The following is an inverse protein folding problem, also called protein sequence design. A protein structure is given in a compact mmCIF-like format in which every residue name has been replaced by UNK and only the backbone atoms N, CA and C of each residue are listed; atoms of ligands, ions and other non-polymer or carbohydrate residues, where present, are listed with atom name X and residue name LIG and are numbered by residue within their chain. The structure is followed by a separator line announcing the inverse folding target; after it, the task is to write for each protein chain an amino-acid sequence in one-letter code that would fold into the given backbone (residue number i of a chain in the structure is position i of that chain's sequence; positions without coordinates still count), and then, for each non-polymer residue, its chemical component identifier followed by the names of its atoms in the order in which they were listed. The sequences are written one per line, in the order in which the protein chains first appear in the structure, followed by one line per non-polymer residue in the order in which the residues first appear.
data_IF_570708746434
#
_entry.id   IF_570708746434
#
_cell.length_a   1.000
_cell.length_b   1.000
_cell.length_c   1.000
_cell.angle_alpha   90.00
_cell.angle_beta   90.00
_cell.angle_gamma   90.00
#
_symmetry.space_group_name_H-M   'P 1'
#
loop_
_entity.id
_entity.type
_entity.pdbx_description
1 polymer ?
#
# COMPACT_ATOMS: atom_id res chain seq x y z
N UNK A 1 -2.22 63.69 15.69
CA UNK A 1 -1.44 63.00 14.21
C UNK A 1 -1.41 61.31 14.73
N UNK A 2 -2.11 60.52 14.19
CA UNK A 2 -1.65 59.01 14.01
C UNK A 2 -3.46 58.74 13.62
N UNK A 3 -3.16 58.05 12.45
CA UNK A 3 -4.67 57.47 11.70
C UNK A 3 -4.78 55.79 11.96
N UNK A 4 -5.66 55.34 12.45
CA UNK A 4 -6.96 55.66 12.18
C UNK A 4 -7.00 54.56 11.06
N UNK A 5 -6.32 53.14 11.09
CA UNK A 5 -6.99 51.88 10.68
C UNK A 5 -8.20 51.43 11.31
N UNK A 6 -9.52 51.24 10.09
CA UNK A 6 -10.24 50.46 10.21
C UNK A 6 -10.73 48.82 9.55
N UNK A 7 -10.83 48.26 10.06
CA UNK A 7 -10.82 46.74 9.16
C UNK A 7 -11.85 46.92 8.28
N UNK A 8 -11.68 46.84 6.69
CA UNK A 8 -12.41 46.35 5.72
C UNK A 8 -13.69 45.18 6.09
N UNK A 9 -14.60 45.15 5.56
CA UNK A 9 -15.77 44.90 5.63
C UNK A 9 -15.30 42.93 4.29
N UNK A 10 -15.08 42.14 5.44
CA UNK A 10 -15.36 41.00 4.28
C UNK A 10 -16.70 41.04 3.20
N UNK A 11 -15.78 40.75 2.17
CA UNK A 11 -17.10 40.22 1.09
C UNK A 11 -17.55 38.94 1.44
N UNK A 12 -18.87 39.17 0.94
CA UNK A 12 -19.86 37.80 1.23
C UNK A 12 -19.96 37.55 -0.43
N UNK A 13 -19.04 35.99 -0.58
CA UNK A 13 -19.28 35.31 -1.59
C UNK A 13 -20.61 35.44 -1.96
N UNK A 14 -21.36 36.28 -2.67
CA UNK A 14 -23.02 35.84 -3.22
C UNK A 14 -22.45 34.06 -4.12
N UNK A 15 -23.47 33.36 -3.56
CA UNK A 15 -23.79 32.02 -4.81
C UNK A 15 -24.70 32.80 -5.83
N UNK A 16 -23.72 32.85 -6.73
CA UNK A 16 -24.65 32.86 -7.94
C UNK A 16 -24.18 32.30 -9.04
N UNK A 17 -24.42 30.69 -9.04
CA UNK A 17 -24.70 30.31 -10.37
C UNK A 17 -23.71 30.53 -11.91
N UNK A 18 -22.67 29.93 -12.10
CA UNK A 18 -21.99 29.49 -13.11
C UNK A 18 -22.02 27.84 -13.56
N UNK A 19 -23.06 27.56 -14.10
CA UNK A 19 -23.00 26.58 -14.98
C UNK A 19 -22.02 26.43 -16.02
N UNK A 20 -20.61 26.42 -16.01
CA UNK A 20 -19.97 26.30 -16.67
C UNK A 20 -19.50 24.69 -17.00
N UNK A 21 -19.78 24.40 -18.58
CA UNK A 21 -19.21 22.80 -18.83
C UNK A 21 -17.46 22.59 -17.88
N UNK A 22 -17.77 21.73 -17.18
CA UNK A 22 -17.30 20.68 -16.56
C UNK A 22 -16.47 19.73 -17.53
N UNK A 23 -15.41 20.31 -18.46
CA UNK A 23 -14.67 19.52 -19.58
C UNK A 23 -13.74 19.17 -18.30
N UNK A 24 -14.13 17.52 -17.97
CA UNK A 24 -14.03 16.70 -17.22
C UNK A 24 -12.31 16.18 -17.31
N UNK A 25 -11.31 16.76 -16.18
CA UNK A 25 -9.90 16.45 -16.63
C UNK A 25 -9.59 15.60 -17.33
N UNK A 26 -9.01 14.85 -17.93
CA UNK A 26 -8.66 12.96 -18.39
C UNK A 26 -7.83 12.95 -16.93
N UNK A 27 -8.37 11.66 -16.54
CA UNK A 27 -7.35 10.77 -15.51
C UNK A 27 -5.90 11.33 -15.60
N UNK A 28 -5.35 10.83 -14.12
CA UNK A 28 -3.75 11.02 -14.51
C UNK A 28 -2.98 10.43 -15.34
N UNK A 29 -3.19 8.62 -15.83
CA UNK A 29 -3.00 8.10 -16.71
C UNK A 29 -3.89 7.95 -17.51
N UNK A 30 -4.37 8.55 -18.55
CA UNK A 30 -5.67 8.64 -18.99
C UNK A 30 -4.27 8.62 -20.74
N UNK A 31 -4.88 7.83 -21.60
CA UNK A 31 -4.14 7.37 -22.65
C UNK A 31 -2.68 6.57 -22.46
N UNK A 32 -2.65 6.11 -21.28
CA UNK A 32 -1.78 4.64 -20.88
C UNK A 32 -1.80 3.84 -20.66
N UNK A 33 -1.66 2.76 -21.71
CA UNK A 33 -1.85 1.46 -21.39
C UNK A 33 -0.60 0.63 -20.85
N UNK A 34 -1.09 -0.12 -19.96
CA UNK A 34 -0.48 -1.10 -19.15
C UNK A 34 -0.55 -2.65 -19.68
N UNK A 35 0.00 -3.61 -19.96
CA UNK A 35 0.33 -5.04 -20.16
C UNK A 35 0.87 -5.75 -18.98
N UNK A 36 -0.45 -6.08 -18.26
CA UNK A 36 -0.22 -7.10 -17.06
C UNK A 36 -0.05 -8.28 -17.04
N UNK A 37 1.49 -9.00 -16.82
CA UNK A 37 1.84 -10.35 -16.73
C UNK A 37 1.60 -11.06 -15.61
N UNK A 38 1.43 -10.10 -14.30
CA UNK A 38 1.70 -10.63 -13.14
C UNK A 38 0.72 -11.45 -12.32
N UNK A 39 0.99 -11.89 -11.45
CA UNK A 39 0.36 -13.24 -10.33
C UNK A 39 -0.16 -12.49 -9.27
N UNK A 40 -0.73 -13.02 -8.30
CA UNK A 40 -1.10 -12.48 -7.08
C UNK A 40 -1.05 -11.93 -6.19
N UNK A 41 0.32 -10.72 -5.97
CA UNK A 41 0.30 -9.61 -4.89
C UNK A 41 0.67 -8.53 -5.80
N UNK A 42 2.27 -8.82 -5.30
CA UNK A 42 2.67 -7.49 -5.31
C UNK A 42 2.85 -6.73 -6.73
N UNK A 43 2.75 -7.72 -8.08
CA UNK A 43 2.61 -6.91 -9.31
C UNK A 43 1.10 -6.58 -9.68
N UNK A 44 -0.44 -7.57 -9.23
CA UNK A 44 -1.76 -7.08 -9.50
C UNK A 44 -1.45 -5.63 -8.49
N UNK A 45 -1.11 -5.64 -7.45
CA UNK A 45 -1.59 -4.31 -6.68
C UNK A 45 -0.47 -3.03 -7.68
N UNK A 46 0.66 -3.32 -7.94
CA UNK A 46 1.06 -2.48 -8.97
C UNK A 46 -0.16 -1.95 -9.78
N UNK A 47 -0.18 -2.91 -10.82
CA UNK A 47 -1.03 -2.72 -12.04
C UNK A 47 -2.52 -2.03 -11.77
N UNK A 48 -2.97 -2.42 -10.68
CA UNK A 48 -4.44 -2.20 -10.12
C UNK A 48 -4.16 -0.39 -9.63
N UNK A 49 -3.24 -0.05 -9.12
CA UNK A 49 -2.82 1.00 -8.95
C UNK A 49 -2.66 2.41 -9.97
N UNK A 50 -2.32 1.50 -10.87
CA UNK A 50 -1.83 2.14 -12.37
C UNK A 50 -2.92 2.15 -13.05
N UNK A 51 -4.17 1.75 -12.94
CA UNK A 51 -6.05 1.13 -13.59
C UNK A 51 -6.40 2.29 -12.61
N UNK A 52 -6.24 2.71 -11.51
CA UNK A 52 -7.02 3.39 -10.28
C UNK A 52 -6.67 4.98 -10.59
N UNK A 53 -5.15 5.18 -11.62
CA UNK A 53 -4.85 6.35 -11.96
C UNK A 53 -5.27 6.65 -13.39
N UNK A 54 -6.12 5.56 -14.18
CA UNK A 54 -7.13 5.91 -15.19
C UNK A 54 -5.95 4.99 -16.36
N UNK A 55 -4.82 4.18 -16.29
CA UNK A 55 -4.61 3.59 -17.26
C UNK A 55 -5.58 2.44 -17.61
N UNK A 56 -5.55 1.99 -18.84
CA UNK A 56 -5.76 0.59 -19.88
C UNK A 56 -5.43 -0.22 -19.37
N UNK A 57 -5.25 -0.88 -18.28
CA UNK A 57 -4.75 -2.60 -17.92
C UNK A 57 -5.44 -3.32 -18.30
N UNK A 58 -4.34 -4.07 -19.62
CA UNK A 58 -4.50 -5.24 -19.90
C UNK A 58 -3.99 -6.50 -19.26
N UNK A 59 -4.59 -7.37 -18.47
CA UNK A 59 -4.35 -8.58 -18.12
C UNK A 59 -4.05 -10.04 -18.87
N UNK A 60 -2.95 -10.46 -18.74
CA UNK A 60 -2.87 -11.97 -19.40
C UNK A 60 -2.64 -12.83 -18.90
N UNK A 61 -3.78 -13.99 -18.65
CA UNK A 61 -4.35 -14.88 -17.58
C UNK A 61 -3.84 -16.44 -18.12
N UNK A 62 -3.03 -17.05 -17.66
CA UNK A 62 -3.24 -18.88 -18.22
C UNK A 62 -4.56 -19.61 -18.43
N UNK A 63 -4.57 -20.09 -19.26
CA UNK A 63 -5.86 -20.82 -19.53
C UNK A 63 -6.36 -21.66 -18.45
N UNK A 64 -7.81 -21.66 -18.62
CA UNK A 64 -8.15 -22.52 -17.21
C UNK A 64 -8.64 -22.12 -16.06
N UNK A 65 -7.20 -21.68 -15.50
CA UNK A 65 -6.88 -21.35 -13.75
C UNK A 65 -7.17 -19.64 -13.51
N UNK A 66 -6.46 -19.39 -14.81
CA UNK A 66 -6.52 -17.54 -14.33
C UNK A 66 -5.25 -17.45 -13.38
N UNK A 67 -5.32 -15.68 -12.81
CA UNK A 67 -4.40 -15.76 -12.25
C UNK A 67 -4.80 -16.80 -10.92
N UNK A 68 -3.75 -17.22 -10.11
CA UNK A 68 -3.76 -17.67 -8.99
C UNK A 68 -4.57 -17.28 -7.52
N UNK A 69 -5.09 -16.15 -7.75
CA UNK A 69 -5.61 -15.31 -6.32
C UNK A 69 -6.98 -15.66 -6.92
N UNK A 70 -7.70 -16.14 -7.96
CA UNK A 70 -8.88 -16.81 -8.48
C UNK A 70 -9.14 -17.90 -7.72
N UNK A 71 -8.31 -18.72 -7.22
CA UNK A 71 -8.37 -19.98 -6.23
C UNK A 71 -7.70 -19.91 -4.81
N UNK A 72 -7.09 -18.80 -4.69
CA UNK A 72 -6.60 -18.66 -3.14
C UNK A 72 -7.81 -18.74 -1.86
N UNK A 73 -7.56 -18.90 -0.53
CA UNK A 73 -8.27 -18.75 0.04
C UNK A 73 -9.74 -19.93 0.34
N UNK A 74 -9.94 -21.05 -0.58
CA UNK A 74 -10.83 -22.06 -0.17
C UNK A 74 -11.82 -21.42 -0.44
N UNK A 75 -12.88 -22.18 -0.31
CA UNK A 75 -14.36 -22.20 -0.45
C UNK A 75 -14.99 -20.90 0.33
N UNK A 76 -14.42 -20.98 1.36
CA UNK A 76 -14.97 -19.75 2.77
C UNK A 76 -14.59 -17.97 1.58
N UNK A 77 -13.90 -18.23 0.63
CA UNK A 77 -13.91 -16.75 0.19
C UNK A 77 -14.05 -16.55 -0.97
N UNK A 78 -14.92 -17.74 -1.61
CA UNK A 78 -15.39 -18.20 -2.89
C UNK A 78 -16.71 -17.62 -2.99
N UNK A 79 -16.43 -16.55 -3.88
CA UNK A 79 -18.14 -16.03 -4.29
C UNK A 79 -18.28 -16.34 -5.76
N UNK A 80 -19.63 -15.67 -6.14
CA UNK A 80 -20.05 -16.51 -7.33
C UNK A 80 -19.36 -15.79 -8.53
N UNK A 81 -19.13 -17.22 -9.31
CA UNK A 81 -19.02 -17.20 -10.63
C UNK A 81 -16.87 -17.54 -10.52
N UNK A 82 -16.08 -17.11 -11.05
CA UNK A 82 -15.06 -17.17 -11.55
C UNK A 82 -14.15 -16.04 -10.43
N UNK A 83 -14.76 -15.45 -10.11
CA UNK A 83 -14.84 -14.75 -8.63
C UNK A 83 -14.00 -14.93 -7.56
N UNK A 84 -12.97 -14.97 -6.79
CA UNK A 84 -12.97 -14.96 -5.44
C UNK A 84 -11.95 -14.13 -4.97
N UNK A 85 -12.44 -14.12 -3.39
CA UNK A 85 -12.18 -12.63 -2.85
C UNK A 85 -10.66 -12.13 -3.12
N UNK A 86 -9.69 -12.51 -3.17
CA UNK A 86 -8.77 -11.84 -3.27
C UNK A 86 -8.42 -11.47 -4.96
N UNK A 87 -8.73 -12.22 -5.52
CA UNK A 87 -8.73 -11.75 -7.47
C UNK A 87 -9.84 -10.69 -7.15
N UNK A 88 -10.95 -10.56 -6.47
CA UNK A 88 -11.24 -9.75 -6.65
C UNK A 88 -10.76 -8.45 -5.88
N UNK A 89 -10.30 -8.03 -4.61
CA UNK A 89 -9.54 -7.16 -3.97
C UNK A 89 -8.37 -6.40 -4.70
N UNK A 90 -7.75 -7.31 -5.89
CA UNK A 90 -6.32 -6.66 -6.74
C UNK A 90 -6.45 -6.40 -8.17
N UNK A 91 -8.27 -6.56 -8.42
CA UNK A 91 -7.81 -6.42 -10.17
C UNK A 91 -8.97 -5.77 -10.80
N UNK A 92 -9.24 -4.66 -9.95
CA UNK A 92 -10.46 -3.98 -10.45
C UNK A 92 -10.24 -2.92 -11.68
N UNK A 93 -10.39 -2.25 -12.10
CA UNK A 93 -10.00 -1.37 -13.71
C UNK A 93 -9.10 -2.06 -14.49
N UNK A 94 -8.92 -3.54 -14.69
CA UNK A 94 -8.40 -3.86 -15.20
C UNK A 94 -9.00 -4.98 -16.76
N UNK A 95 -8.83 -5.47 -17.58
CA UNK A 95 -9.67 -6.43 -18.81
C UNK A 95 -8.89 -7.79 -19.01
N UNK A 96 -9.46 -8.23 -19.03
CA UNK A 96 -8.85 -10.17 -18.82
C UNK A 96 -8.56 -11.15 -20.33
N UNK A 97 -7.59 -11.14 -21.30
CA UNK A 97 -7.11 -12.05 -22.01
C UNK A 97 -6.56 -13.55 -21.83
N UNK A 98 -7.56 -14.04 -22.02
CA UNK A 98 -7.00 -15.88 -21.53
C UNK A 98 -5.33 -15.72 -22.93
N UNK A 99 -4.26 -15.91 -22.64
CA UNK A 99 -3.24 -16.54 -23.59
C UNK A 99 -2.69 -17.75 -22.52
N UNK A 100 -2.21 -19.08 -23.07
CA UNK A 100 -1.09 -19.71 -23.62
C UNK A 100 0.61 -19.31 -23.63
N UNK A 101 1.41 -18.66 -22.91
CA UNK A 101 2.28 -17.94 -23.16
C UNK A 101 3.41 -18.83 -23.75
N UNK A 102 3.18 -20.23 -24.06
CA UNK A 102 3.77 -21.82 -24.35
C UNK A 102 3.43 -21.84 -25.40
N UNK A 103 2.18 -21.36 -25.88
CA UNK A 103 1.72 -21.51 -27.54
C UNK A 103 2.38 -20.75 -27.95
N UNK A 104 2.38 -20.82 -29.37
CA UNK A 104 3.37 -19.78 -30.53
C UNK A 104 2.85 -18.94 -30.98
N UNK A 105 1.29 -18.99 -31.01
CA UNK A 105 0.52 -17.96 -31.41
C UNK A 105 -0.51 -17.33 -30.47
N UNK A 106 -0.72 -17.70 -29.07
CA UNK A 106 -0.65 -16.95 -27.65
C UNK A 106 0.39 -15.92 -27.57
N UNK A 107 1.87 -16.73 -27.34
CA UNK A 107 2.61 -15.75 -27.64
C UNK A 107 2.99 -14.63 -28.62
N UNK A 108 2.64 -14.73 -29.77
CA UNK A 108 2.58 -13.76 -30.75
C UNK A 108 1.43 -12.80 -30.89
N UNK A 109 0.36 -13.08 -30.16
CA UNK A 109 -0.45 -12.44 -29.73
C UNK A 109 -0.11 -11.48 -28.22
N UNK A 110 0.68 -11.99 -27.55
CA UNK A 110 1.55 -11.21 -26.32
C UNK A 110 2.67 -10.08 -27.13
N UNK A 111 3.34 -10.49 -28.04
CA UNK A 111 4.17 -10.08 -28.49
C UNK A 111 3.62 -8.74 -29.65
N UNK A 112 2.44 -8.85 -29.94
CA UNK A 112 1.53 -7.98 -30.89
C UNK A 112 1.10 -6.93 -30.07
N UNK A 113 0.69 -7.25 -28.88
CA UNK A 113 0.13 -6.09 -27.80
C UNK A 113 1.27 -5.27 -27.27
N UNK A 114 2.40 -6.12 -27.25
CA UNK A 114 3.49 -5.17 -26.72
C UNK A 114 4.22 -4.23 -27.27
N UNK A 115 3.54 -3.80 -28.60
CA UNK A 115 3.85 -2.95 -29.52
C UNK A 115 2.79 -1.84 -29.40
N UNK A 116 1.85 -2.05 -28.39
CA UNK A 116 0.92 -1.12 -28.74
C UNK A 116 0.47 -0.25 -27.34
N UNK A 117 1.52 -1.09 -26.04
CA UNK A 117 1.59 -0.66 -25.04
C UNK A 117 2.72 0.22 -24.94
N UNK A 118 2.23 0.93 -22.76
CA UNK A 118 3.33 2.04 -22.90
C UNK A 118 4.40 1.13 -21.49
N UNK A 119 3.65 0.55 -20.57
CA UNK A 119 4.27 0.10 -19.79
C UNK A 119 3.82 -1.91 -19.63
N UNK A 120 4.84 -2.63 -19.42
CA UNK A 120 4.70 -4.51 -19.58
C UNK A 120 5.13 -4.17 -17.82
N UNK A 121 4.37 -5.23 -17.26
CA UNK A 121 4.96 -5.13 -15.73
C UNK A 121 4.55 -6.72 -15.40
N UNK A 122 5.25 -7.56 -15.36
CA UNK A 122 5.93 -8.51 -14.80
C UNK A 122 6.06 -9.34 -13.44
N UNK A 123 5.97 -10.41 -13.48
CA UNK A 123 6.24 -11.02 -11.49
C UNK A 123 6.97 -12.30 -11.76
N UNK A 124 7.10 -13.13 -13.07
CA UNK A 124 8.05 -14.18 -12.84
C UNK A 124 9.05 -14.48 -12.23
N UNK A 125 9.52 -15.98 -11.87
CA UNK A 125 11.01 -16.46 -11.52
C UNK A 125 11.55 -15.76 -12.58
N UNK A 126 13.24 -15.80 -12.57
CA UNK A 126 14.09 -14.74 -12.85
C UNK A 126 14.45 -16.09 -14.43
N UNK A 127 14.29 -15.30 -15.39
CA UNK A 127 15.03 -16.06 -16.57
C UNK A 127 13.26 -16.83 -17.69
N UNK A 128 12.26 -16.56 -16.49
CA UNK A 128 11.01 -17.11 -17.25
C UNK A 128 10.82 -16.14 -18.50
N UNK A 129 10.97 -14.58 -18.54
CA UNK A 129 10.67 -14.14 -19.57
C UNK A 129 11.28 -13.81 -20.84
N UNK A 130 12.55 -14.43 -20.06
CA UNK A 130 13.72 -14.77 -21.25
C UNK A 130 13.68 -16.03 -22.24
N UNK A 131 13.28 -17.27 -21.64
CA UNK A 131 12.51 -18.40 -21.98
C UNK A 131 11.20 -17.89 -22.99
N UNK A 132 10.46 -17.53 -22.48
CA UNK A 132 9.17 -17.03 -23.62
C UNK A 132 9.09 -16.17 -24.58
N UNK A 133 11.07 -15.64 -24.55
CA UNK A 133 11.16 -14.60 -25.53
C UNK A 133 10.08 -12.92 -25.40
N UNK A 134 9.84 -12.73 -23.75
CA UNK A 134 9.07 -11.65 -23.06
C UNK A 134 10.24 -10.49 -22.59
N UNK A 135 11.72 -11.07 -22.82
CA UNK A 135 12.61 -10.04 -21.32
C UNK A 135 12.46 -8.97 -22.08
N UNK A 136 13.35 -7.69 -21.57
CA UNK A 136 13.56 -6.39 -21.58
C UNK A 136 13.89 -6.12 -23.00
N UNK A 137 15.17 -6.81 -23.34
CA UNK A 137 15.65 -6.45 -24.59
C UNK A 137 15.35 -7.03 -25.18
N UNK A 138 14.54 -8.21 -25.78
CA UNK A 138 13.40 -8.45 -27.48
C UNK A 138 12.32 -7.67 -27.10
N UNK A 139 11.34 -7.13 -25.69
CA UNK A 139 10.44 -6.39 -25.90
C UNK A 139 10.92 -4.64 -26.22
N UNK A 140 12.02 -3.88 -25.70
CA UNK A 140 12.16 -2.77 -26.13
C UNK A 140 13.00 -2.76 -27.66
N UNK A 141 13.66 -3.56 -28.39
CA UNK A 141 14.06 -3.68 -29.18
C UNK A 141 12.52 -3.04 -30.13
N UNK A 142 11.56 -3.80 -30.09
CA UNK A 142 10.48 -3.35 -30.87
C UNK A 142 9.46 -2.74 -30.97
N UNK A 143 9.41 -2.39 -28.98
CA UNK A 143 9.23 -0.79 -28.41
C UNK A 143 9.81 0.00 -28.11
N UNK A 144 10.78 0.71 -28.66
CA UNK A 144 11.78 1.75 -27.71
C UNK A 144 10.88 2.24 -26.83
N UNK A 145 9.85 3.02 -26.72
CA UNK A 145 9.20 3.43 -25.58
C UNK A 145 8.68 2.63 -24.34
N UNK A 146 9.08 1.78 -24.24
CA UNK A 146 8.83 0.80 -23.32
C UNK A 146 9.18 0.60 -22.22
N UNK A 147 8.40 0.85 -21.13
CA UNK A 147 8.68 0.49 -19.62
C UNK A 147 8.74 -0.15 -19.34
N UNK A 148 9.66 -1.15 -18.81
CA UNK A 148 9.15 -2.71 -18.43
C UNK A 148 9.58 -2.66 -16.64
N UNK A 149 8.69 -2.90 -16.39
CA UNK A 149 8.80 -2.94 -14.95
C UNK A 149 9.02 -5.02 -14.31
N UNK A 150 9.81 -5.15 -13.62
CA UNK A 150 10.37 -6.23 -13.41
C UNK A 150 9.85 -6.34 -11.65
N UNK A 151 9.23 -7.39 -11.02
CA UNK A 151 8.99 -7.41 -9.58
C UNK A 151 9.17 -8.98 -9.24
N UNK A 152 10.18 -9.04 -8.59
CA UNK A 152 10.60 -10.68 -8.06
C UNK A 152 10.48 -10.71 -6.32
N UNK A 153 11.37 -12.21 -6.31
CA UNK A 153 11.35 -12.14 -4.38
C UNK A 153 13.05 -11.85 -3.74
N UNK A 154 13.91 -11.74 -4.61
CA UNK A 154 15.25 -10.94 -3.97
C UNK A 154 15.96 -10.67 -5.37
N UNK A 155 15.32 -9.86 -6.31
CA UNK A 155 15.98 -8.83 -7.68
C UNK A 155 16.52 -9.88 -8.59
N UNK A 156 16.69 -9.92 -10.07
CA UNK A 156 17.40 -10.38 -11.11
C UNK A 156 18.65 -10.51 -11.25
N UNK A 157 19.01 -10.04 -10.05
CA UNK A 157 20.45 -10.12 -9.72
C UNK A 157 21.03 -10.14 -8.14
N UNK A 158 22.01 -10.99 -7.89
CA UNK A 158 22.55 -11.18 -6.44
C UNK A 158 22.66 -12.54 -6.50
N UNK A 159 23.26 -12.85 -5.26
CA UNK A 159 22.95 -14.62 -5.25
C UNK A 159 21.80 -15.41 -5.08
N UNK A 160 20.90 -14.60 -4.55
CA UNK A 160 19.72 -15.36 -4.14
C UNK A 160 18.28 -15.02 -5.53
N UNK A 161 19.15 -14.66 -6.83
CA UNK A 161 18.05 -14.32 -7.61
C UNK A 161 17.16 -15.41 -8.29
N UNK A 162 17.82 -16.60 -8.29
CA UNK A 162 16.91 -17.78 -8.52
C UNK A 162 15.94 -18.71 -7.50
N UNK A 163 16.43 -17.62 -6.29
CA UNK A 163 15.14 -18.58 -5.20
C UNK A 163 13.77 -18.27 -5.27
N UNK A 164 12.90 -18.85 -4.94
CA UNK A 164 11.33 -18.69 -4.71
C UNK A 164 11.43 -17.55 -3.98
N UNK A 165 10.54 -16.57 -4.17
CA UNK A 165 9.89 -15.52 -3.26
C UNK A 165 8.83 -15.74 -3.33
N UNK A 166 8.02 -15.16 -1.87
CA UNK A 166 7.20 -15.11 -1.19
C UNK A 166 7.14 -13.89 -0.19
N UNK A 167 6.20 -13.52 0.18
CA UNK A 167 6.53 -11.90 1.10
C UNK A 167 6.75 -12.57 2.57
N UNK A 168 6.20 -14.03 2.93
CA UNK A 168 6.41 -14.37 4.40
C UNK A 168 8.28 -14.82 4.42
N UNK A 169 8.74 -15.05 3.44
CA UNK A 169 10.63 -15.23 3.43
C UNK A 169 10.79 -13.99 3.18
N UNK A 170 10.85 -13.18 2.56
CA UNK A 170 11.00 -12.36 2.24
C UNK A 170 10.91 -11.64 3.74
N UNK A 171 10.58 -11.08 4.73
CA UNK A 171 9.81 -10.78 5.97
C UNK A 171 11.04 -11.54 7.01
N UNK A 172 11.00 -12.57 6.77
CA UNK A 172 12.46 -13.42 7.60
C UNK A 172 13.63 -13.15 7.08
N UNK A 173 14.05 -12.77 5.96
CA UNK A 173 15.32 -12.56 5.48
C UNK A 173 15.54 -11.34 5.46
N UNK A 174 14.41 -10.03 5.76
CA UNK A 174 15.20 -8.76 5.86
C UNK A 174 14.77 -8.21 6.95
N UNK A 175 14.77 -8.99 8.18
CA UNK A 175 15.23 -8.95 9.61
C UNK A 175 13.90 -8.26 10.20
N UNK A 176 13.06 -7.95 9.49
CA UNK A 176 11.78 -7.36 9.60
C UNK A 176 10.98 -8.17 11.21
N UNK A 177 10.90 -9.84 10.88
CA UNK A 177 10.25 -10.59 11.92
C UNK A 177 11.11 -10.79 13.22
N UNK A 178 12.38 -10.67 12.86
CA UNK A 178 12.97 -10.55 14.59
C UNK A 178 12.48 -9.20 15.27
N UNK A 179 12.68 -7.92 14.84
CA UNK A 179 11.61 -6.80 14.94
C UNK A 179 10.13 -6.65 15.85
N UNK A 180 9.96 -7.56 15.10
CA UNK A 180 8.15 -7.94 15.84
C UNK A 180 8.08 -8.69 16.69
N UNK A 181 6.93 -8.27 17.46
CA UNK A 181 6.67 -9.37 18.13
C UNK A 181 7.02 -8.77 19.58
N UNK A 182 6.71 -9.52 20.58
CA UNK A 182 6.88 -8.71 21.79
C UNK A 182 8.48 -9.46 22.69
N UNK A 183 8.82 -8.43 23.16
CA UNK A 183 10.28 -8.87 23.99
C UNK A 183 10.41 -10.37 24.03
N UNK A 184 11.59 -11.28 23.37
CA UNK A 184 12.00 -12.35 23.90
C UNK A 184 11.19 -13.68 23.51
N UNK A 185 9.83 -13.05 22.83
CA UNK A 185 9.05 -13.88 22.17
C UNK A 185 9.64 -14.31 20.45
N UNK A 186 8.89 -15.53 20.07
CA UNK A 186 9.19 -16.01 19.16
C UNK A 186 9.25 -15.55 17.90
N UNK A 187 9.85 -14.74 16.63
CA UNK A 187 9.80 -14.28 15.57
C UNK A 187 8.09 -14.06 14.71
N UNK A 188 7.44 -12.96 14.53
CA UNK A 188 6.36 -12.83 14.00
C UNK A 188 6.37 -11.74 13.13
N UNK A 189 5.24 -12.53 11.81
CA UNK A 189 5.80 -11.47 10.56
C UNK A 189 4.59 -10.63 10.89
N UNK A 190 4.70 -9.27 10.27
CA UNK A 190 3.68 -7.96 10.08
C UNK A 190 1.93 -8.99 9.71
N UNK A 191 1.44 -8.31 9.91
CA UNK A 191 -0.02 -8.72 10.44
C UNK A 191 -0.60 -8.91 8.73
N UNK A 192 0.19 -7.59 7.38
CA UNK A 192 -0.26 -7.59 6.25
C UNK A 192 1.00 -8.18 5.61
N UNK A 193 0.96 -8.53 4.50
CA UNK A 193 1.70 -8.84 3.55
C UNK A 193 2.54 -7.70 3.09
N UNK A 194 3.68 -7.09 3.87
CA UNK A 194 4.58 -5.84 3.82
C UNK A 194 5.04 -5.77 2.91
N UNK A 195 5.66 -6.71 2.74
CA UNK A 195 7.16 -7.37 1.55
C UNK A 195 6.12 -7.38 -0.02
N UNK A 196 5.11 -7.75 -0.31
CA UNK A 196 4.46 -7.75 -1.57
C UNK A 196 3.63 -6.43 -1.51
N UNK A 197 2.97 -5.63 -0.49
CA UNK A 197 2.38 -4.70 -0.81
C UNK A 197 3.89 -3.32 -1.31
N UNK A 198 4.53 -3.67 -0.54
CA UNK A 198 5.66 -2.04 -0.40
C UNK A 198 6.61 -2.35 -1.88
N UNK A 199 6.75 -3.39 -2.56
CA UNK A 199 7.34 -3.69 -4.28
C UNK A 199 6.47 -3.23 -5.01
N UNK A 200 4.89 -3.99 -4.57
CA UNK A 200 4.29 -2.46 -5.47
C UNK A 200 3.94 -1.34 -5.62
N UNK A 201 4.15 -0.89 -4.62
CA UNK A 201 4.44 0.90 -4.22
C UNK A 201 5.22 0.93 -5.02
N UNK A 202 6.84 0.68 -4.63
CA UNK A 202 7.88 0.76 -5.42
C UNK A 202 8.13 0.43 -6.62
N UNK A 203 7.43 -0.10 -7.53
CA UNK A 203 7.33 -0.73 -8.97
C UNK A 203 5.98 0.12 -9.32
N UNK A 204 4.85 1.04 -8.62
CA UNK A 204 4.07 2.14 -9.01
C UNK A 204 4.93 3.54 -9.06
N UNK A 205 6.31 3.63 -8.19
CA UNK A 205 6.81 4.80 -7.78
C UNK A 205 7.72 4.87 -9.45
N UNK A 206 8.79 4.09 -9.57
CA UNK A 206 9.47 3.75 -10.54
C UNK A 206 8.72 3.91 -12.06
N UNK A 207 7.85 3.23 -12.35
CA UNK A 207 6.69 3.39 -13.26
C UNK A 207 6.49 4.97 -13.44
N UNK A 208 6.17 5.37 -12.64
CA UNK A 208 5.23 7.37 -12.93
C UNK A 208 6.79 7.55 -13.24
N UNK A 209 7.63 7.49 -12.45
CA UNK A 209 9.01 8.12 -12.88
C UNK A 209 9.60 7.94 -13.99
N UNK A 210 9.46 6.58 -14.52
CA UNK A 210 10.14 6.09 -16.11
C UNK A 210 9.08 6.91 -17.36
N UNK A 211 7.52 6.87 -16.74
CA UNK A 211 6.90 7.71 -17.89
C UNK A 211 7.30 9.37 -18.06
N UNK A 212 7.36 9.87 -16.95
CA UNK A 212 7.67 11.06 -16.73
C UNK A 212 9.28 11.46 -17.20
N UNK A 213 10.21 10.26 -17.02
CA UNK A 213 11.27 10.49 -17.97
C UNK A 213 11.64 10.18 -19.42
N UNK A 214 10.48 9.10 -20.15
CA UNK A 214 10.36 8.97 -21.38
C UNK A 214 9.85 10.40 -21.95
N UNK A 215 8.99 11.03 -21.10
CA UNK A 215 8.32 12.25 -21.32
C UNK A 215 9.29 13.52 -22.46
N UNK A 216 10.45 13.50 -21.60
CA UNK A 216 11.68 14.07 -21.95
C UNK A 216 12.75 13.48 -22.99
N UNK A 217 13.14 11.98 -22.80
CA UNK A 217 14.04 11.29 -23.43
C UNK A 217 13.43 10.98 -25.12
N UNK A 218 11.81 10.59 -24.65
CA UNK A 218 11.09 10.22 -26.09
C UNK A 218 12.02 8.41 -25.65
N UNK A 219 12.47 8.08 -25.28
CA UNK A 219 12.31 6.71 -24.50
C UNK A 219 12.12 5.66 -23.33
N UNK A 220 11.55 4.67 -23.36
CA UNK A 220 11.32 3.54 -22.55
C UNK A 220 12.73 3.06 -21.42
N UNK A 221 12.35 2.27 -21.02
CA UNK A 221 13.33 2.23 -19.79
C UNK A 221 13.14 0.68 -18.80
N UNK A 222 13.70 -0.08 -18.53
CA UNK A 222 13.95 -1.22 -17.93
C UNK A 222 13.69 -0.34 -16.40
N UNK A 223 13.17 -1.61 -15.31
CA UNK A 223 12.75 -1.07 -14.06
C UNK A 223 12.67 -2.35 -13.07
N UNK A 224 13.34 -2.36 -12.26
CA UNK A 224 12.84 -3.93 -11.62
C UNK A 224 13.19 -3.40 -9.91
N UNK A 225 12.10 -4.36 -9.18
CA UNK A 225 12.18 -4.03 -7.23
C UNK A 225 12.19 -5.90 -7.00
N UNK A 226 12.95 -5.84 -5.67
CA UNK A 226 11.98 -7.22 -4.78
C UNK A 226 11.32 -6.69 -3.95
N UNK A 227 10.61 -8.22 -3.44
CA UNK A 227 10.54 -8.16 -1.87
C UNK A 227 11.04 -8.11 -0.86
N UNK A 228 12.46 -8.80 -1.32
CA UNK A 228 13.42 -8.58 -0.37
C UNK A 228 14.11 -6.53 0.10
N UNK A 229 14.37 -6.26 -0.95
CA UNK A 229 15.09 -4.68 -1.23
C UNK A 229 13.65 -4.08 -0.77
N UNK A 230 12.84 -3.74 -1.04
CA UNK A 230 11.16 -3.12 -0.87
C UNK A 230 11.16 -3.43 0.71
N UNK A 231 11.03 -4.48 1.31
CA UNK A 231 10.96 -5.08 3.03
C UNK A 231 12.10 -4.19 3.54
N UNK A 232 13.65 -4.28 3.19
CA UNK A 232 14.61 -3.53 3.90
C UNK A 232 14.45 -2.30 3.92
N UNK A 233 13.66 -1.31 2.75
CA UNK A 233 13.65 -0.05 2.17
C UNK A 233 13.17 0.58 3.29
N UNK A 234 11.79 -0.13 4.43
CA UNK A 234 10.77 0.22 5.08
C UNK A 234 11.25 0.10 6.54
N UNK A 235 12.90 -0.87 6.67
CA UNK A 235 13.45 -0.87 8.06
C UNK A 235 14.58 0.71 7.94
N UNK A 236 14.01 2.13 8.52
CA UNK A 236 14.61 3.35 8.42
C UNK A 236 14.95 2.92 10.05
N UNK A 237 14.23 3.19 10.52
CA UNK A 237 14.57 3.04 11.92
C UNK A 237 15.44 1.97 12.60
N UNK A 238 14.98 0.84 12.50
CA UNK A 238 15.89 -0.86 12.82
C UNK A 238 17.40 -0.77 11.91
N UNK A 239 17.78 0.19 10.78
CA UNK A 239 18.68 0.29 10.31
C UNK A 239 19.34 1.48 10.90
N UNK A 240 18.79 1.90 10.78
CA UNK A 240 19.52 3.45 12.02
C UNK A 240 20.14 3.12 13.53
N UNK A 241 19.24 2.14 14.08
CA UNK A 241 19.21 1.94 15.42
C UNK A 241 20.63 1.07 15.22
N UNK A 242 20.98 0.01 14.62
CA UNK A 242 21.77 -0.92 14.47
C UNK A 242 23.40 -0.26 14.03
N UNK A 243 23.33 0.77 12.96
CA UNK A 243 24.79 1.52 12.67
C UNK A 243 24.77 2.47 13.57
N UNK A 244 23.74 3.11 14.46
CA UNK A 244 24.46 4.20 15.59
C UNK A 244 25.12 3.22 16.50
N UNK A 245 24.82 1.82 16.82
CA UNK A 245 25.18 1.33 18.13
C UNK A 245 26.06 0.30 18.14
N UNK A 246 26.02 -0.58 16.65
CA UNK A 246 26.53 -2.10 16.36
C UNK A 246 25.73 -3.12 17.15
N UNK A 247 24.41 -2.88 17.60
CA UNK A 247 23.77 -3.74 17.76
C UNK A 247 22.51 -4.24 17.61
N UNK A 248 22.22 -5.31 16.86
CA UNK A 248 21.24 -5.46 16.26
C UNK A 248 19.78 -4.97 17.27
N UNK A 249 18.73 -4.37 16.74
CA UNK A 249 17.11 -3.98 16.91
C UNK A 249 16.40 -5.13 16.96
N UNK A 250 15.75 -5.61 19.00
CA UNK A 250 15.21 -6.43 19.06
C UNK A 250 13.76 -6.05 18.75
N UNK A 251 12.56 -6.99 18.71
CA UNK A 251 11.38 -7.09 19.19
C UNK A 251 11.05 -6.33 20.38
N UNK A 252 10.12 -5.61 20.58
CA UNK A 252 9.51 -4.56 21.53
C UNK A 252 7.79 -4.51 22.38
N UNK A 253 7.20 -4.87 21.43
CA UNK A 253 5.93 -5.03 21.37
C UNK A 253 5.67 -3.64 20.29
N UNK A 254 4.62 -2.86 21.27
CA UNK A 254 3.96 -1.90 20.68
C UNK A 254 5.09 -0.63 20.61
N UNK A 255 5.91 -0.99 21.79
CA UNK A 255 6.87 0.42 22.20
C UNK A 255 7.63 1.21 21.03
N UNK A 256 7.45 2.30 20.67
CA UNK A 256 8.43 3.23 19.86
C UNK A 256 10.22 2.99 20.34
N UNK A 257 10.99 2.70 19.72
CA UNK A 257 12.34 2.77 19.54
C UNK A 257 13.41 3.97 20.24
N UNK A 258 12.79 4.74 19.66
CA UNK A 258 13.33 5.98 19.66
C UNK A 258 12.76 7.19 21.26
N UNK A 259 11.29 6.93 21.48
CA UNK A 259 10.66 7.70 21.97
C UNK A 259 10.45 6.63 23.02
N UNK A 260 9.98 7.69 24.41
CA UNK A 260 9.00 7.21 25.67
C UNK A 260 8.61 8.10 26.01
N UNK A 261 6.91 8.20 26.53
CA UNK A 261 5.91 7.02 26.39
C UNK A 261 5.60 7.61 25.16
N UNK A 262 5.81 6.05 24.12
CA UNK A 262 5.12 6.49 22.61
C UNK A 262 4.90 4.58 22.47
N UNK A 263 3.72 4.23 22.58
CA UNK A 263 3.03 2.52 22.70
C UNK A 263 1.79 2.97 23.36
N UNK A 264 1.52 1.39 23.04
CA UNK A 264 0.17 0.95 23.82
C UNK A 264 0.05 0.45 25.11
N UNK A 265 -1.13 1.14 25.62
CA UNK A 265 -1.16 0.86 27.26
C UNK A 265 -2.54 0.70 27.21
N UNK A 266 -2.54 -0.37 28.29
CA UNK A 266 -4.05 -1.17 29.10
C UNK A 266 -4.88 -0.12 29.55
N UNK A 267 -5.95 0.02 29.43
CA UNK A 267 -6.85 0.52 30.26
C UNK A 267 -7.70 -0.72 31.25
N UNK A 268 -9.37 0.03 31.44
CA UNK A 268 -10.09 -0.88 32.32
C UNK A 268 -11.01 -1.63 30.93
N UNK A 269 -10.85 -2.01 29.73
CA UNK A 269 -11.75 -2.29 28.64
C UNK A 269 -10.88 -2.85 27.43
N UNK A 270 -9.75 -2.06 27.42
CA UNK A 270 -8.96 -2.53 26.15
C UNK A 270 -7.67 -1.55 25.79
N UNK A 271 -7.00 -1.31 24.56
CA UNK A 271 -5.99 -0.53 24.96
C UNK A 271 -6.11 0.70 24.10
N UNK A 272 -4.90 2.04 24.66
CA UNK A 272 -4.83 2.72 24.25
C UNK A 272 -3.49 3.29 23.72
N UNK A 273 -3.26 3.45 22.07
CA UNK A 273 -1.83 4.49 22.28
C UNK A 273 -1.68 5.62 22.47
N UNK A 274 -0.55 5.99 23.17
CA UNK A 274 -0.49 7.17 23.62
C UNK A 274 0.80 7.93 23.16
N UNK A 275 1.18 9.38 22.45
CA UNK A 275 2.20 9.67 22.19
C UNK A 275 2.63 10.80 22.72
N UNK A 276 3.67 10.74 23.75
CA UNK A 276 3.50 12.10 24.58
C UNK A 276 5.42 12.64 24.03
N UNK A 277 5.56 13.08 23.03
CA UNK A 277 7.07 13.12 22.67
C UNK A 277 7.76 14.34 22.94
N UNK A 278 7.00 15.35 23.07
CA UNK A 278 7.65 16.47 23.09
C UNK A 278 7.06 17.27 25.19
N UNK A 279 8.17 18.30 25.68
CA UNK A 279 8.04 18.33 26.92
C UNK A 279 6.64 18.71 27.63
N UNK A 280 6.10 19.40 26.52
CA UNK A 280 4.33 19.79 26.42
C UNK A 280 3.60 18.24 26.28
N UNK A 281 3.65 17.98 26.03
CA UNK A 281 2.72 16.64 25.37
C UNK A 281 2.96 15.86 27.26
N UNK A 282 4.39 15.60 27.13
CA UNK A 282 4.79 15.11 28.84
C UNK A 282 3.80 15.73 29.88
N UNK A 283 4.00 17.16 30.28
CA UNK A 283 3.68 17.33 31.31
C UNK A 283 2.17 17.24 31.32
N UNK A 284 1.47 17.43 29.83
CA UNK A 284 -0.23 17.00 30.09
C UNK A 284 -0.22 16.32 30.05
N UNK A 285 0.12 14.91 30.16
CA UNK A 285 0.21 13.57 29.87
C UNK A 285 -0.06 13.50 31.52
N UNK A 286 1.14 13.94 32.18
CA UNK A 286 1.29 13.71 33.91
C UNK A 286 -0.05 14.07 34.48
N UNK A 287 -0.33 15.27 34.00
CA UNK A 287 -1.61 16.13 34.75
C UNK A 287 -2.94 15.50 34.45
N UNK A 288 -3.39 15.00 33.18
CA UNK A 288 -4.37 14.49 32.84
C UNK A 288 -4.30 12.90 33.68
N UNK A 289 -3.60 12.35 33.96
CA UNK A 289 -3.28 10.66 34.68
C UNK A 289 -3.46 11.07 35.78
N UNK A 290 -3.54 12.09 36.38
CA UNK A 290 -3.01 12.55 37.90
C UNK A 290 -2.09 12.17 38.91
N UNK A 291 -0.70 12.11 37.63
CA UNK A 291 0.43 11.92 37.99
C UNK A 291 1.73 12.67 38.41
N UNK A 292 1.45 13.68 38.91
CA UNK A 292 2.43 15.41 39.19
C UNK A 292 3.77 14.85 39.31
N UNK A 293 3.46 14.00 40.61
CA UNK A 293 5.09 13.63 40.81
C UNK A 293 5.91 12.74 39.44
N UNK A 294 5.10 11.88 38.61
CA UNK A 294 6.29 11.79 37.73
C UNK A 294 6.83 12.70 36.66
N UNK A 295 6.82 14.21 36.92
CA UNK A 295 7.32 15.06 36.36
C UNK A 295 8.33 15.36 37.40
N UNK A 296 8.50 15.10 38.61
CA UNK A 296 9.57 15.88 39.17
C UNK A 296 10.29 14.76 38.94
N UNK A 297 10.12 13.20 38.92
CA UNK A 297 11.23 12.43 38.93
C UNK A 297 12.33 12.37 38.00
N UNK A 298 13.49 12.27 38.94
CA UNK A 298 14.32 12.15 38.10
C UNK A 298 15.00 10.91 37.23
N UNK A 299 13.67 9.60 36.59
CA UNK A 299 13.93 8.86 36.22
C UNK A 299 13.05 9.14 34.51
N UNK A 300 12.25 10.13 34.93
CA UNK A 300 11.43 10.87 33.59
C UNK A 300 11.40 12.02 33.17
N UNK A 301 12.76 12.96 33.53
CA UNK A 301 13.19 14.27 33.41
C UNK A 301 12.89 14.50 31.90
N UNK A 302 14.00 13.50 31.09
CA UNK A 302 14.07 13.79 29.37
C UNK A 302 13.77 12.80 28.86
N UNK A 303 13.61 12.45 27.42
CA UNK A 303 13.02 11.15 26.56
C UNK A 303 14.45 10.24 26.96
N UNK A 304 15.47 10.61 27.15
CA UNK A 304 16.55 9.71 27.31
C UNK A 304 16.39 8.90 28.43
N UNK A 305 16.03 9.27 29.93
CA UNK A 305 15.64 8.81 31.05
C UNK A 305 14.39 8.06 30.76
N UNK A 306 13.52 8.65 30.53
CA UNK A 306 12.00 7.69 30.09
C UNK A 306 12.26 6.73 29.46
N UNK A 307 13.48 6.40 28.08
CA UNK A 307 13.85 5.41 27.62
C UNK A 307 14.65 4.47 28.31
N UNK A 308 15.28 4.87 28.88
CA UNK A 308 15.94 4.08 29.76
C UNK A 308 15.08 3.30 30.99
N UNK A 309 14.19 3.69 31.33
CA UNK A 309 12.58 3.69 32.74
C UNK A 309 11.54 2.85 31.87
N UNK A 310 11.90 2.70 30.74
CA UNK A 310 10.23 2.59 29.75
C UNK A 310 9.50 1.64 30.55
N UNK A 311 10.22 0.28 30.76
CA UNK A 311 8.99 -0.91 31.74
C UNK A 311 8.29 -0.34 32.69
N UNK A 312 9.53 0.41 33.78
CA UNK A 312 8.82 0.87 34.82
C UNK A 312 7.49 1.81 34.35
N UNK A 313 8.55 3.25 33.61
CA UNK A 313 7.13 4.35 32.90
C UNK A 313 5.45 3.45 32.39
N UNK A 314 5.75 2.28 32.00
CA UNK A 314 4.61 1.74 31.29
C UNK A 314 3.49 1.11 32.24
N UNK A 315 3.92 0.50 33.32
CA UNK A 315 3.88 0.24 34.42
C UNK A 315 3.09 0.89 35.00
N UNK A 316 3.47 2.00 35.61
CA UNK A 316 3.07 3.19 36.62
C UNK A 316 1.92 4.19 35.57
N UNK A 317 1.96 4.18 34.08
CA UNK A 317 1.34 4.71 33.12
C UNK A 317 -0.12 3.72 33.44
N UNK A 318 -0.03 2.31 33.19
CA UNK A 318 -1.46 1.67 32.93
C UNK A 318 -2.08 1.54 34.49
N UNK A 319 -1.14 1.75 35.22
CA UNK A 319 -2.04 1.53 36.65
C UNK A 319 -2.50 3.34 36.85
N UNK A 320 -2.44 4.37 36.38
CA UNK A 320 -2.95 5.49 36.43
C UNK A 320 -4.20 5.38 35.33
N UNK A 321 -3.89 4.46 34.10
CA UNK A 321 -5.12 4.20 32.83
C UNK A 321 -6.47 3.41 33.99
N UNK A 322 -5.88 2.58 34.34
CA UNK A 322 -6.89 0.96 34.98
C UNK A 322 -8.30 1.76 35.73
N UNK A 323 -8.40 3.02 35.81
CA UNK A 323 -9.57 3.12 36.43
C UNK A 323 -10.78 3.81 35.45
N UNK A 324 -10.35 3.51 34.22
CA UNK A 324 -11.30 4.39 33.18
C UNK A 324 -11.23 3.58 31.58
N UNK A 325 -12.29 3.42 31.19
CA UNK A 325 -12.32 3.08 30.02
C UNK A 325 -11.48 3.34 28.73
N UNK A 326 -11.29 2.81 28.14
CA UNK A 326 -10.59 3.04 26.07
C UNK A 326 -10.83 4.68 25.78
N UNK A 327 -12.24 4.68 25.93
CA UNK A 327 -13.02 6.07 24.91
C UNK A 327 -12.97 6.96 26.00
N UNK A 328 -13.20 6.95 27.23
CA UNK A 328 -12.93 8.34 28.31
C UNK A 328 -11.22 8.85 28.32
N UNK A 329 -10.52 7.32 28.22
CA UNK A 329 -9.00 8.02 28.44
C UNK A 329 -8.86 9.45 26.92
N UNK A 330 -9.11 8.84 25.75
CA UNK A 330 -8.55 9.07 24.49
C UNK A 330 -9.70 10.66 24.62
N UNK A 331 -10.92 10.76 24.98
CA UNK A 331 -11.40 12.13 25.37
C UNK A 331 -10.47 13.03 26.19
N UNK A 332 -10.19 12.75 27.38
CA UNK A 332 -9.29 13.29 28.39
C UNK A 332 -8.37 13.79 27.44
N UNK A 333 -7.41 12.96 26.90
CA UNK A 333 -5.62 13.05 26.17
C UNK A 333 -5.97 14.45 25.38
N UNK A 334 -7.19 13.66 24.62
CA UNK A 334 -6.98 14.50 23.22
C UNK A 334 -7.87 16.35 23.30
N UNK A 335 -8.77 16.33 24.97
CA UNK A 335 -8.62 17.80 25.28
C UNK A 335 -7.86 18.23 25.98
N UNK A 336 -6.40 17.48 26.34
CA UNK A 336 -5.30 18.35 26.93
C UNK A 336 -4.11 18.49 26.03
N UNK A 337 -4.93 18.15 24.74
CA UNK A 337 -3.38 18.20 23.67
C UNK A 337 -2.27 17.07 23.45
N UNK A 338 -2.98 15.88 24.37
CA UNK A 338 -2.10 14.69 24.21
C UNK A 338 -2.65 13.83 23.02
N UNK A 339 -1.82 13.47 21.95
CA UNK A 339 -1.80 12.54 21.10
C UNK A 339 -2.41 11.13 21.38
N UNK A 340 -3.68 10.79 21.19
CA UNK A 340 -4.18 9.28 22.12
C UNK A 340 -4.89 8.74 20.99
N UNK A 341 -5.01 7.47 20.55
CA UNK A 341 -6.36 6.54 19.88
C UNK A 341 -6.73 5.17 20.21
N UNK A 342 -7.62 4.93 20.25
CA UNK A 342 -7.83 3.53 20.77
C UNK A 342 -7.05 2.49 19.65
N UNK A 343 -7.11 1.45 20.28
CA UNK A 343 -6.93 0.53 19.27
C UNK A 343 -8.11 -0.58 19.30
N UNK A 344 -8.12 -0.69 18.06
CA UNK A 344 -9.40 -1.45 17.30
C UNK A 344 -9.18 -2.65 16.15
N UNK A 345 -10.03 -3.39 16.32
CA UNK A 345 -9.86 -4.20 15.36
C UNK A 345 -10.53 -4.02 13.88
N UNK A 346 -10.26 -5.16 13.05
CA UNK A 346 -10.52 -5.12 11.37
C UNK A 346 -12.05 -4.15 11.40
N UNK A 347 -13.04 -4.85 11.91
CA UNK A 347 -14.48 -4.76 11.83
C UNK A 347 -14.88 -3.02 12.91
N UNK A 348 -14.54 -2.65 13.37
CA UNK A 348 -14.46 -1.48 13.81
C UNK A 348 -13.82 -0.77 12.58
N UNK A 349 -12.52 -0.67 12.83
CA UNK A 349 -11.59 0.17 11.53
C UNK A 349 -12.92 0.33 10.00
N UNK A 350 -13.23 -0.36 9.42
CA UNK A 350 -13.54 -0.78 8.38
C UNK A 350 -15.72 0.03 8.73
N UNK A 351 -15.68 0.12 9.70
CA UNK A 351 -16.96 0.05 10.06
C UNK A 351 -17.21 2.23 10.86
N UNK A 352 -15.78 2.43 10.93
CA UNK A 352 -15.69 3.80 11.39
C UNK A 352 -16.60 4.68 10.77
N UNK A 353 -16.80 5.89 11.08
CA UNK A 353 -17.13 7.03 10.30
C UNK A 353 -16.38 8.17 9.67
N UNK A 354 -15.16 7.84 9.96
CA UNK A 354 -13.88 8.67 9.87
C UNK A 354 -13.82 7.78 8.41
N UNK A 355 -13.57 6.56 8.78
CA UNK A 355 -13.00 5.48 7.20
C UNK A 355 -14.28 5.31 6.27
N UNK A 356 -15.53 5.59 6.63
CA UNK A 356 -16.90 6.62 4.96
C UNK A 356 -16.52 7.55 4.92
N UNK A 357 -15.79 8.71 5.83
CA UNK A 357 -16.28 9.72 5.37
C UNK A 357 -15.09 9.96 4.64
N UNK A 358 -13.60 9.41 4.50
CA UNK A 358 -12.63 9.50 4.04
C UNK A 358 -12.75 8.40 2.14
N UNK A 359 -14.48 7.89 2.70
CA UNK A 359 -13.93 7.25 1.10
C UNK A 359 -13.34 5.81 0.94
N UNK A 360 -12.67 5.18 2.24
CA UNK A 360 -11.85 4.04 2.01
C UNK A 360 -12.64 2.89 2.32
N UNK A 361 -14.13 2.87 2.01
CA UNK A 361 -14.89 1.55 1.47
C UNK A 361 -15.43 1.80 0.44
N UNK A 362 -15.52 1.53 -0.98
CA UNK A 362 -16.00 1.63 -1.92
C UNK A 362 -17.10 0.65 -2.48
N UNK A 363 -18.19 0.89 -2.65
CA UNK A 363 -18.82 -0.26 -3.51
C UNK A 363 -18.90 -0.36 -4.88
N UNK A 364 -18.25 -1.52 -4.75
CA UNK A 364 -18.69 -1.99 -6.35
C UNK A 364 -19.15 -2.96 -7.47
N UNK A 365 -20.39 -2.37 -8.23
CA UNK A 365 -21.24 -3.85 -8.99
C UNK A 365 -20.23 -4.98 -9.57
N UNK A 366 -20.20 -5.68 -9.67
CA UNK A 366 -19.53 -7.12 -10.22
C UNK A 366 -21.20 -7.81 -10.72
N UNK A 367 -20.21 -7.92 -12.34
CA UNK A 367 -21.68 -8.58 -13.20
C UNK A 367 -21.46 -10.26 -12.32
N UNK A 368 -21.15 -10.79 -12.20
CA UNK A 368 -21.51 -12.32 -11.34
C UNK A 368 -21.36 -12.14 -10.07
N UNK A 369 -20.40 -11.67 -9.10
CA UNK A 369 -20.28 -11.50 -7.92
C UNK A 369 -21.14 -10.76 -7.16
N UNK A 370 -22.25 -9.56 -7.77
CA UNK A 370 -23.26 -8.99 -7.38
C UNK A 370 -21.93 -8.28 -6.38
N UNK A 371 -22.99 -7.03 -5.57
CA UNK A 371 -22.71 -5.98 -4.86
C UNK A 371 -21.23 -6.67 -4.13
N UNK A 372 -19.80 -6.46 -4.14
CA UNK A 372 -18.92 -6.38 -3.48
C UNK A 372 -18.72 -4.82 -2.82
N UNK A 373 -17.70 -4.91 -1.99
CA UNK A 373 -17.07 -3.91 -1.38
C UNK A 373 -15.46 -3.67 -1.71
N UNK A 374 -14.85 -3.08 -2.05
CA UNK A 374 -13.30 -2.87 -1.78
C UNK A 374 -12.83 -1.80 -1.28
N UNK A 375 -11.58 -1.58 -1.25
CA UNK A 375 -10.44 -0.50 -0.08
C UNK A 375 -10.79 0.82 -1.06
N UNK A 376 -11.29 1.81 -0.83
CA UNK A 376 -11.03 3.09 -1.70
C UNK A 376 -9.76 3.57 -1.78
N UNK A 377 -9.53 4.74 -2.48
CA UNK A 377 -8.29 5.34 -2.53
C UNK A 377 -7.59 6.31 -1.56
N UNK A 378 -5.75 5.54 -1.58
CA UNK A 378 -5.53 6.68 0.01
C UNK A 378 -5.13 7.73 -0.46
N UNK A 379 -5.04 8.47 -1.74
CA UNK A 379 -4.62 9.59 -2.02
C UNK A 379 -5.87 10.32 -2.57
N UNK A 380 -6.14 11.63 -2.22
CA UNK A 380 -7.22 12.11 -2.61
C UNK A 380 -6.74 13.25 -3.86
N UNK A 381 -7.11 13.01 -5.36
CA UNK A 381 -6.68 14.14 -6.12
C UNK A 381 -7.75 15.23 -6.04
N UNK A 382 -7.51 16.32 -6.10
CA UNK A 382 -8.50 17.56 -5.88
C UNK A 382 -9.11 17.57 -7.44
N UNK A 383 -8.17 17.52 -8.37
CA UNK A 383 -8.37 17.85 -9.88
C UNK A 383 -9.03 16.57 -10.36
N UNK A 384 -8.38 15.66 -10.76
CA UNK A 384 -8.34 14.01 -11.19
C UNK A 384 -8.58 12.79 -10.70
N UNK A 385 -9.52 12.97 -10.18
CA UNK A 385 -9.76 11.91 -8.33
C UNK A 385 -10.16 10.28 -9.56
N UNK A 386 -9.05 9.80 -8.38
CA UNK A 386 -9.34 8.25 -8.94
C UNK A 386 -10.54 7.34 -8.80
N UNK A 387 -10.90 6.44 -9.57
CA UNK A 387 -12.49 5.76 -9.92
C UNK A 387 -12.19 4.28 -10.30
N UNK A 388 -13.27 3.05 -9.94
CA UNK A 388 -13.55 2.25 -10.11
C UNK A 388 -14.52 2.64 -11.16
N UNK A 389 -13.72 2.27 -12.59
CA UNK A 389 -14.22 2.24 -13.92
C UNK A 389 -14.37 0.99 -14.57
N UNK A 390 -13.80 0.22 -14.14
CA UNK A 390 -14.30 -1.29 -14.09
C UNK A 390 -14.13 -2.01 -13.14
N UNK A 391 -15.36 -3.01 -13.30
CA UNK A 391 -15.20 -4.18 -12.05
C UNK A 391 -13.92 -5.10 -12.15
N UNK A 392 -13.61 -5.82 -11.37
CA UNK A 392 -12.51 -6.78 -11.74
C UNK A 392 -13.33 -7.79 -12.72
N UNK A 393 -12.03 -8.07 -13.51
CA UNK A 393 -12.92 -8.81 -15.10
C UNK A 393 -12.88 -10.34 -14.69
N UNK A 394 -13.77 -10.89 -15.48
CA UNK A 394 -14.17 -12.58 -15.83
C UNK A 394 -12.76 -12.78 -16.25
N UNK A 395 -12.68 -14.35 -16.48
CA UNK A 395 -11.48 -14.92 -16.84
C UNK A 395 -11.83 -14.65 -18.86
N UNK A 396 -10.76 -14.05 -18.98
CA UNK A 396 -10.85 -13.89 -20.44
C UNK A 396 -11.48 -13.21 -20.99
N UNK A 397 -12.80 -12.26 -20.35
CA UNK A 397 -13.76 -11.73 -20.59
C UNK A 397 -13.69 -10.98 -21.83
N UNK A 398 -12.49 -10.27 -22.00
CA UNK A 398 -12.22 -8.93 -22.83
C UNK A 398 -11.61 -9.75 -24.34
N UNK A 399 -11.00 -11.07 -24.40
CA UNK A 399 -10.00 -11.68 -24.89
C UNK A 399 -10.67 -11.04 -26.31
N UNK A 400 -11.91 -11.60 -27.04
CA UNK A 400 -12.20 -10.76 -28.54
C UNK A 400 -11.58 -9.80 -28.93
N UNK A 401 -11.96 -8.50 -27.95
CA UNK A 401 -11.59 -6.90 -27.43
C UNK A 401 -9.79 -7.01 -28.07
N UNK A 402 -9.26 -7.63 -27.10
CA UNK A 402 -8.15 -7.60 -27.07
C UNK A 402 -7.34 -8.17 -28.30
N UNK A 403 -7.40 -9.12 -28.50
CA UNK A 403 -7.12 -9.81 -30.08
C UNK A 403 -6.99 -9.05 -31.24
N UNK A 404 -8.37 -8.31 -31.46
CA UNK A 404 -8.48 -7.25 -32.26
C UNK A 404 -7.90 -6.25 -32.30
N UNK A 405 -7.36 -5.80 -31.45
CA UNK A 405 -6.08 -4.68 -30.63
C UNK A 405 -5.33 -5.10 -30.86
N UNK A 406 -4.69 -6.30 -30.80
CA UNK A 406 -3.28 -6.93 -31.26
C UNK A 406 -3.26 -7.22 -32.78
N UNK A 407 -4.45 -7.12 -33.64
CA UNK A 407 -4.50 -7.24 -34.71
C UNK A 407 -4.90 -9.09 -35.11
N UNK A 408 -4.90 -9.58 -34.20
CA UNK A 408 -5.35 -11.12 -34.33
C UNK A 408 -6.64 -12.28 -34.21
N UNK A 409 -7.58 -11.47 -34.90
CA UNK A 409 -8.65 -11.26 -34.97
C UNK A 409 -9.37 -13.22 -35.27
N UNK A 410 -8.16 -13.68 -36.09
CA UNK A 410 -8.49 -15.14 -36.68
C UNK A 410 -7.77 -16.02 -35.85
N UNK A 411 -7.64 -15.90 -35.07
CA UNK A 411 -6.41 -17.23 -34.08
C UNK A 411 -6.80 -17.17 -32.73
#
# INVERSE_FOLDING_TARGET
MNVGETPAPRATLDATSTTSENSRMPSPLDGVRVLDLTQVMAGPFCTMQLGDLGADVIKVEPPRTGDLSRSMGGTAMQTAGDGNAPFLALNRNKRSIVLDLKSEDDRATCIALVRTVDVLVENFRPGVTRRLGLDYESMSAMNPRLVYASISGFGQTGPYADRPGFDLIAQGMTGIMSVTGEPGGTPMKCGIPIADLSAGLFAVNGILAALLARAHSGRGQYLETSLYESALALSVWETTEYWATGRAPAAMGSAHRLNAPYQAFRTSDGYINIAALTPAHWASLCTTLGTPGMLADARYRDNAMRLANREVLAREIEAALAPHTTAAWVERLLAAGVPAGPIVDLEEALTDPHAHARQMIEPVEHPVAGRVRTLGFPVKFGATPMRVRRPPPQLGEHSVEIRREAGREDA
#
